data_IF_129406634098
#
_entry.id   IF_129406634098
#
_cell.length_a   1.000
_cell.length_b   1.000
_cell.length_c   1.000
_cell.angle_alpha   90.00
_cell.angle_beta   90.00
_cell.angle_gamma   90.00
#
_symmetry.space_group_name_H-M   'P 1'
#
loop_
_entity.id
_entity.type
_entity.pdbx_description
1 polymer ?
#
# COMPACT_ATOMS: atom_id res chain seq x y z
N UNK A 1 -24.43 1.77 -26.29
CA UNK A 1 -24.09 2.09 -27.19
C UNK A 1 -22.83 1.54 -27.50
N UNK A 2 -23.15 0.92 -29.32
CA UNK A 2 -21.96 0.39 -29.70
C UNK A 2 -21.11 1.04 -30.43
N UNK A 3 -19.69 0.80 -30.91
CA UNK A 3 -19.11 1.69 -31.65
C UNK A 3 -19.06 1.11 -32.81
N UNK A 4 -18.74 2.29 -34.20
CA UNK A 4 -19.13 1.84 -35.46
C UNK A 4 -17.59 1.08 -36.03
N UNK A 5 -18.08 0.66 -37.34
CA UNK A 5 -16.79 -0.16 -38.02
C UNK A 5 -16.40 0.47 -38.71
N UNK A 6 -14.98 -0.10 -38.54
CA UNK A 6 -13.93 0.33 -39.13
C UNK A 6 -13.70 0.15 -41.00
N UNK A 7 -14.06 0.21 -42.12
CA UNK A 7 -13.77 -0.04 -43.16
C UNK A 7 -12.38 -0.03 -43.56
N UNK A 8 -11.64 -1.23 -43.77
CA UNK A 8 -10.26 -1.42 -44.38
C UNK A 8 -9.94 -0.98 -45.50
N UNK A 9 -9.88 0.12 -45.68
CA UNK A 9 -9.58 0.31 -47.15
C UNK A 9 -7.89 0.00 -47.44
N UNK A 10 -8.24 -1.64 -48.31
CA UNK A 10 -7.09 -2.45 -48.66
C UNK A 10 -5.65 -1.38 -49.06
N UNK A 11 -4.72 -1.23 -48.83
CA UNK A 11 -3.44 -0.42 -49.04
C UNK A 11 -2.80 -1.48 -50.06
N UNK A 12 -1.90 -0.50 -51.09
CA UNK A 12 -1.20 -1.57 -52.29
C UNK A 12 -0.07 -2.90 -51.77
N UNK A 13 -0.51 -3.77 -52.28
CA UNK A 13 0.52 -4.90 -51.74
C UNK A 13 1.89 -4.87 -52.06
N UNK A 14 2.75 -4.25 -53.22
CA UNK A 14 3.86 -3.90 -53.06
C UNK A 14 4.59 -2.23 -52.58
N UNK A 15 3.63 -1.53 -51.52
CA UNK A 15 4.04 -0.47 -50.52
C UNK A 15 3.93 -1.48 -49.18
N UNK A 16 2.78 -2.76 -49.21
CA UNK A 16 2.81 -2.82 -48.06
C UNK A 16 4.24 -4.07 -47.78
N UNK A 17 4.74 -4.95 -48.79
CA UNK A 17 5.78 -5.27 -48.88
C UNK A 17 7.35 -4.63 -48.91
N UNK A 18 7.22 -3.19 -49.46
CA UNK A 18 8.08 -2.63 -49.12
C UNK A 18 8.30 -1.95 -47.64
N UNK A 19 7.36 -1.92 -46.57
CA UNK A 19 6.75 -1.57 -45.37
C UNK A 19 7.86 -2.18 -44.74
N UNK A 20 7.37 -3.71 -44.74
CA UNK A 20 7.28 -5.09 -44.51
C UNK A 20 8.98 -5.36 -44.22
N UNK A 21 9.58 -4.81 -45.40
CA UNK A 21 10.99 -5.17 -45.80
C UNK A 21 12.04 -4.20 -45.05
N UNK A 22 11.53 -3.34 -44.82
CA UNK A 22 12.33 -2.25 -43.97
C UNK A 22 12.48 -2.49 -42.55
N UNK A 23 10.55 -2.65 -41.90
CA UNK A 23 10.75 -3.36 -40.93
C UNK A 23 11.50 -3.99 -40.66
N UNK A 24 11.86 -4.71 -41.20
CA UNK A 24 12.99 -6.33 -40.72
C UNK A 24 13.65 -6.05 -41.01
N UNK A 25 14.62 -4.93 -42.19
CA UNK A 25 16.04 -4.49 -41.87
C UNK A 25 16.64 -3.63 -40.90
N UNK A 26 15.47 -2.94 -40.19
CA UNK A 26 15.69 -2.27 -39.27
C UNK A 26 15.70 -3.13 -38.15
N UNK A 27 15.89 -4.66 -37.68
CA UNK A 27 16.05 -5.44 -37.07
C UNK A 27 15.24 -5.38 -35.77
N UNK A 28 14.90 -6.69 -34.95
CA UNK A 28 14.09 -6.63 -33.78
C UNK A 28 15.13 -6.17 -32.79
N UNK A 29 16.31 -5.73 -32.72
CA UNK A 29 17.40 -5.07 -31.96
C UNK A 29 16.94 -3.94 -31.21
N UNK A 30 15.61 -2.86 -32.08
CA UNK A 30 15.42 -1.69 -31.87
C UNK A 30 13.91 -1.61 -30.90
N UNK A 31 13.62 -3.03 -31.10
CA UNK A 31 11.78 -2.88 -31.08
C UNK A 31 12.41 -3.71 -29.75
N UNK A 32 12.66 -4.19 -29.49
CA UNK A 32 12.62 -5.28 -27.88
C UNK A 32 13.67 -5.05 -26.91
N UNK A 33 14.28 -3.44 -26.87
CA UNK A 33 15.18 -2.88 -26.25
C UNK A 33 14.01 -1.87 -25.16
N UNK A 34 13.13 -1.30 -25.96
CA UNK A 34 12.19 -0.59 -24.68
C UNK A 34 11.32 -1.52 -24.03
N UNK A 35 11.24 -3.01 -24.46
CA UNK A 35 10.58 -3.74 -23.68
C UNK A 35 11.34 -4.82 -22.82
N UNK A 36 12.27 -4.25 -22.51
CA UNK A 36 13.39 -4.90 -21.74
C UNK A 36 13.77 -3.98 -20.28
N UNK A 37 12.70 -3.97 -19.45
CA UNK A 37 12.72 -3.20 -18.03
C UNK A 37 14.40 -3.38 -17.80
N UNK A 38 14.96 -2.10 -17.87
CA UNK A 38 16.29 -2.06 -16.89
C UNK A 38 16.90 -2.39 -15.74
N UNK A 39 17.57 -3.47 -15.33
CA UNK A 39 17.92 -3.39 -13.55
C UNK A 39 19.37 -3.47 -13.57
N UNK A 40 19.51 -2.06 -12.95
CA UNK A 40 20.57 -1.86 -12.45
C UNK A 40 21.24 -2.44 -11.08
N UNK A 41 20.80 -3.25 -10.83
CA UNK A 41 21.20 -4.24 -9.38
C UNK A 41 21.73 -5.37 -10.06
N UNK A 42 22.53 -6.18 -9.37
CA UNK A 42 23.03 -7.63 -9.52
C UNK A 42 21.78 -8.19 -8.98
N UNK A 43 21.44 -8.30 -7.70
CA UNK A 43 20.45 -8.89 -6.96
C UNK A 43 19.33 -8.78 -7.38
N UNK A 44 18.45 -9.61 -7.72
CA UNK A 44 17.06 -9.70 -7.47
C UNK A 44 15.82 -9.68 -6.22
N UNK A 45 15.29 -8.26 -5.95
CA UNK A 45 15.06 -7.84 -5.22
C UNK A 45 12.93 -8.47 -5.34
N UNK A 46 12.08 -8.52 -4.33
CA UNK A 46 11.03 -9.28 -4.20
C UNK A 46 10.12 -7.34 -4.55
N UNK A 47 9.16 -7.52 -5.59
CA UNK A 47 8.93 -6.31 -6.04
C UNK A 47 7.85 -5.77 -4.60
N UNK A 48 7.31 -4.68 -4.12
CA UNK A 48 6.24 -4.30 -3.37
C UNK A 48 4.99 -4.24 -4.06
N UNK A 49 4.21 -5.18 -3.11
CA UNK A 49 3.03 -5.29 -3.68
C UNK A 49 2.07 -4.74 -2.60
N UNK A 50 0.60 -5.00 -3.23
CA UNK A 50 -0.17 -4.09 -2.02
C UNK A 50 -0.42 -4.91 -1.14
N UNK A 51 -0.39 -4.02 0.03
CA UNK A 51 -0.74 -5.25 1.27
C UNK A 51 -1.92 -4.83 1.86
N UNK A 52 -3.15 -5.73 1.95
CA UNK A 52 -4.43 -5.22 2.60
C UNK A 52 -3.98 -5.15 3.65
N UNK A 53 -4.76 -4.54 4.57
CA UNK A 53 -5.14 -4.51 5.73
C UNK A 53 -6.28 -5.57 6.18
N UNK A 54 -6.22 -6.42 7.52
CA UNK A 54 -6.89 -7.47 7.91
C UNK A 54 -8.81 -6.94 7.71
N UNK A 55 -9.00 -7.55 7.21
CA UNK A 55 -10.36 -7.60 7.29
C UNK A 55 -11.48 -8.48 7.57
N UNK A 56 -11.55 -8.81 9.00
CA UNK A 56 -12.44 -9.97 9.61
C UNK A 56 -13.67 -10.23 8.87
N UNK A 57 -14.18 -11.18 8.70
CA UNK A 57 -15.54 -11.66 8.10
C UNK A 57 -16.75 -11.26 9.35
N UNK A 58 -16.16 -11.46 10.55
CA UNK A 58 -16.97 -11.81 11.74
C UNK A 58 -15.88 -11.42 13.00
N UNK A 59 -16.56 -10.69 13.66
CA UNK A 59 -16.04 -10.01 15.40
C UNK A 59 -14.95 -11.56 16.18
N UNK A 60 -14.36 -11.08 16.30
CA UNK A 60 -13.31 -12.38 17.10
C UNK A 60 -14.10 -12.72 18.61
N UNK A 61 -14.74 -11.85 18.98
CA UNK A 61 -15.23 -11.17 20.50
C UNK A 61 -16.34 -10.66 19.95
N UNK A 62 -17.27 -10.99 21.20
CA UNK A 62 -18.96 -10.86 21.13
C UNK A 62 -19.04 -9.12 21.83
N UNK A 63 -18.20 -9.00 22.41
CA UNK A 63 -18.44 -7.38 23.39
C UNK A 63 -17.28 -7.07 23.80
N UNK A 64 -16.84 -5.53 24.03
CA UNK A 64 -15.54 -4.83 24.04
C UNK A 64 -15.38 -5.19 25.51
N UNK A 65 -13.78 -5.74 26.20
CA UNK A 65 -14.08 -5.45 27.59
C UNK A 65 -14.12 -3.80 27.82
N UNK A 66 -14.31 -4.18 29.15
CA UNK A 66 -15.05 -3.20 30.23
C UNK A 66 -13.07 -2.63 30.27
N UNK A 67 -12.86 -1.39 30.74
CA UNK A 67 -11.32 -0.77 31.09
C UNK A 67 -11.39 -1.38 32.43
N UNK A 68 -10.56 -2.21 32.83
CA UNK A 68 -10.23 -2.59 34.55
C UNK A 68 -9.39 -1.71 35.20
N UNK A 69 -8.79 -0.45 34.44
CA UNK A 69 -8.54 0.88 35.33
C UNK A 69 -9.35 2.03 35.40
N UNK A 70 -10.60 1.36 36.40
CA UNK A 70 -11.30 2.56 36.95
C UNK A 70 -10.98 3.87 37.92
N UNK A 71 -11.57 4.84 38.30
CA UNK A 71 -11.25 5.62 39.42
C UNK A 71 -10.63 5.15 40.69
N UNK A 72 -11.14 4.23 41.22
CA UNK A 72 -10.49 3.32 42.61
C UNK A 72 -10.21 2.69 42.15
N UNK A 73 -9.38 2.11 41.36
CA UNK A 73 -8.15 1.04 40.96
C UNK A 73 -7.13 2.44 40.64
N UNK A 74 -7.25 3.50 40.63
CA UNK A 74 -6.20 4.58 40.67
C UNK A 74 -5.92 5.28 41.34
N UNK A 75 -7.14 5.63 42.63
CA UNK A 75 -6.86 6.18 44.08
C UNK A 75 -6.91 4.76 44.86
N UNK A 76 -5.89 4.52 45.42
CA UNK A 76 -5.50 3.81 46.14
C UNK A 76 -5.69 3.56 47.98
N UNK A 77 -5.07 4.65 48.37
CA UNK A 77 -5.10 5.21 49.58
C UNK A 77 -4.30 6.46 50.03
N UNK A 78 -4.74 7.43 50.81
CA UNK A 78 -4.15 8.68 51.17
C UNK A 78 -3.08 8.12 51.99
N UNK A 79 -1.72 9.24 51.57
CA UNK A 79 -0.42 9.10 52.34
C UNK A 79 -0.44 9.60 53.86
N UNK A 80 -0.22 8.69 54.81
CA UNK A 80 -0.73 8.96 56.56
C UNK A 80 0.29 9.66 56.69
N UNK A 81 2.01 10.12 56.42
CA UNK A 81 3.07 9.91 56.63
C UNK A 81 3.17 11.27 57.28
N UNK A 82 3.44 11.76 58.17
CA UNK A 82 3.56 13.54 58.91
C UNK A 82 4.49 14.32 57.80
N UNK A 83 5.16 14.00 56.83
CA UNK A 83 5.75 14.72 56.57
C UNK A 83 4.38 15.15 54.68
N UNK A 84 3.55 14.01 54.79
CA UNK A 84 2.45 14.32 53.94
C UNK A 84 0.82 15.00 54.51
N UNK A 85 0.88 15.18 56.14
CA UNK A 85 -0.06 15.61 56.52
C UNK A 85 -0.05 17.23 56.93
N UNK A 86 1.74 17.85 56.43
CA UNK A 86 2.36 18.90 56.64
C UNK A 86 2.01 19.33 55.37
N UNK A 87 1.84 18.98 54.32
CA UNK A 87 1.79 19.71 53.19
C UNK A 87 -0.01 19.90 52.88
N UNK A 88 -1.02 19.14 53.34
CA UNK A 88 -2.37 19.11 53.59
C UNK A 88 -2.42 20.39 53.97
N UNK A 89 -1.56 21.24 55.14
CA UNK A 89 -1.79 22.71 55.96
C UNK A 89 -0.92 23.23 55.27
N UNK A 90 0.20 23.60 54.85
CA UNK A 90 1.06 24.12 54.61
C UNK A 90 0.49 24.83 53.08
N UNK A 91 0.34 23.94 52.00
CA UNK A 91 0.36 23.81 50.43
C UNK A 91 -1.08 23.33 50.05
N UNK A 92 -2.67 23.13 50.94
CA UNK A 92 -3.62 22.71 50.32
C UNK A 92 -3.78 20.85 49.24
N UNK A 93 -1.82 20.14 49.13
CA UNK A 93 -1.94 19.01 48.91
C UNK A 93 -1.84 18.30 49.02
#
# INVERSE_FOLDING_TARGET
MAPPAKDGKKTDPKAQALKAAKAVKSGASTLKKADKKIRTKVTFHRPKTLKTNRNPKYPRISATPRNKLDHYQILKYPLTTESAMKKIEDNNT
#
